data_IF_362823439741
#
_entry.id   IF_362823439741
#
_cell.length_a   1.000
_cell.length_b   1.000
_cell.length_c   1.000
_cell.angle_alpha   90.00
_cell.angle_beta   90.00
_cell.angle_gamma   90.00
#
_symmetry.space_group_name_H-M   'P 1'
#
loop_
_entity.id
_entity.type
_entity.pdbx_description
1 polymer ?
#
# COMPACT_ATOMS: atom_id res chain seq x y z
N UNK A 1 9.64 -0.57 3.25
CA UNK A 1 9.26 -1.67 2.10
C UNK A 1 8.18 -2.60 3.08
N UNK A 2 6.77 -2.25 2.32
CA UNK A 2 6.00 -4.08 2.66
C UNK A 2 5.26 -4.57 1.52
N UNK A 3 5.62 -6.08 1.63
CA UNK A 3 5.56 -6.98 0.66
C UNK A 3 4.81 -8.07 1.27
N UNK A 4 4.02 -7.81 0.26
CA UNK A 4 2.25 -8.62 1.05
C UNK A 4 1.88 -9.59 -0.26
N UNK A 5 2.21 -11.24 0.15
CA UNK A 5 1.82 -12.70 -0.53
C UNK A 5 0.47 -12.57 -0.92
N UNK A 6 -0.20 -12.92 -1.88
CA UNK A 6 -1.38 -13.21 -2.55
C UNK A 6 -1.80 -14.49 -3.02
N UNK A 7 -2.08 -15.22 -2.53
CA UNK A 7 -2.53 -16.98 -3.08
C UNK A 7 -2.85 -16.57 -4.47
N UNK A 8 -2.94 -17.44 -5.12
CA UNK A 8 -3.69 -18.14 -6.68
C UNK A 8 -5.06 -17.81 -6.65
N UNK A 9 -5.43 -16.87 -7.68
CA UNK A 9 -7.11 -17.13 -7.75
C UNK A 9 -7.79 -16.16 -6.73
N UNK A 10 -6.74 -15.33 -6.10
CA UNK A 10 -7.68 -14.71 -5.25
C UNK A 10 -7.48 -12.83 -5.76
N UNK A 11 -8.64 -11.93 -5.59
CA UNK A 11 -8.76 -10.96 -6.32
C UNK A 11 -8.36 -10.04 -4.81
N UNK A 12 -7.84 -8.47 -4.73
CA UNK A 12 -6.86 -7.40 -4.42
C UNK A 12 -7.99 -6.61 -4.79
N UNK A 13 -8.76 -6.48 -3.30
CA UNK A 13 -9.43 -4.69 -3.13
C UNK A 13 -8.88 -4.24 -2.71
N UNK A 14 -7.98 -2.63 -3.07
CA UNK A 14 -7.08 -1.74 -2.69
C UNK A 14 -8.06 -0.79 -2.40
N UNK A 15 -7.57 0.35 -1.19
CA UNK A 15 -7.92 1.76 -0.89
C UNK A 15 -7.36 2.46 0.01
N UNK A 16 -7.26 3.57 0.41
CA UNK A 16 -6.56 3.67 1.52
C UNK A 16 -7.50 4.80 2.12
N UNK A 17 -6.41 4.83 3.34
CA UNK A 17 -6.71 6.68 4.54
C UNK A 17 -5.69 7.01 4.55
N UNK A 18 -6.03 8.34 5.18
CA UNK A 18 -5.13 9.78 5.44
C UNK A 18 -5.47 10.04 6.19
N UNK A 19 -4.56 10.45 7.63
CA UNK A 19 -4.74 10.89 8.84
C UNK A 19 -3.02 12.04 9.12
N UNK A 20 -2.24 11.70 8.45
CA UNK A 20 -1.70 12.89 8.00
C UNK A 20 -1.67 14.70 7.62
N UNK A 21 -0.36 15.35 7.83
CA UNK A 21 -0.70 16.66 7.60
C UNK A 21 0.08 16.75 6.36
N UNK A 22 1.15 15.97 6.20
CA UNK A 22 1.93 15.95 4.75
C UNK A 22 0.94 14.78 3.54
N UNK A 23 1.08 15.63 2.33
CA UNK A 23 0.63 14.91 1.01
C UNK A 23 1.41 13.25 1.01
N UNK A 24 0.22 12.59 1.00
CA UNK A 24 0.45 10.87 1.12
C UNK A 24 0.57 10.98 -0.33
N UNK A 25 1.57 9.43 -0.95
CA UNK A 25 0.99 8.73 -1.81
C UNK A 25 1.80 7.65 -1.81
N UNK A 26 1.09 6.77 -2.21
CA UNK A 26 1.82 5.19 -2.34
C UNK A 26 1.84 4.58 -3.85
N UNK A 27 3.46 4.12 -4.18
CA UNK A 27 3.35 3.00 -5.28
C UNK A 27 3.53 1.52 -4.97
N UNK A 28 2.23 0.99 -6.35
CA UNK A 28 1.59 -0.12 -6.03
C UNK A 28 3.06 -0.93 -7.33
N UNK A 29 2.97 -2.46 -6.65
CA UNK A 29 3.60 -2.91 -7.61
C UNK A 29 3.60 -4.68 -7.33
N UNK A 30 3.85 -5.64 -8.28
CA UNK A 30 3.21 -6.53 -8.26
C UNK A 30 4.36 -7.72 -8.99
N UNK A 31 4.55 -8.39 -8.63
CA UNK A 31 5.66 -9.94 -8.97
C UNK A 31 4.85 -11.45 -8.67
N UNK A 32 4.93 -12.18 -10.04
CA UNK A 32 4.34 -13.28 -9.75
C UNK A 32 5.57 -14.30 -9.40
N UNK A 33 5.28 -14.79 -8.56
CA UNK A 33 5.99 -16.18 -7.64
C UNK A 33 6.94 -16.64 -8.79
N UNK A 34 6.44 -16.75 -10.12
CA UNK A 34 7.75 -17.13 -11.35
C UNK A 34 8.37 -16.37 -11.81
N UNK A 35 8.16 -15.23 -11.66
CA UNK A 35 8.84 -13.96 -12.39
C UNK A 35 10.10 -13.53 -11.13
N UNK A 36 11.50 -13.03 -11.75
CA UNK A 36 12.36 -12.35 -10.87
C UNK A 36 11.95 -10.76 -10.50
N UNK A 37 11.26 -10.07 -11.27
CA UNK A 37 11.59 -8.99 -11.43
C UNK A 37 9.86 -8.36 -10.96
N UNK A 38 9.75 -6.63 -10.09
CA UNK A 38 8.49 -6.14 -9.82
C UNK A 38 7.87 -5.61 -11.14
N UNK A 39 6.92 -5.55 -11.56
CA UNK A 39 6.65 -4.37 -12.07
C UNK A 39 5.65 -3.43 -11.68
N UNK A 40 5.48 -1.97 -11.97
CA UNK A 40 4.72 -1.02 -11.47
C UNK A 40 3.46 -0.86 -11.94
N UNK A 41 2.82 -1.32 -11.07
CA UNK A 41 1.02 -1.55 -11.50
C UNK A 41 0.64 -0.05 -11.43
N UNK A 42 1.30 0.73 -10.69
CA UNK A 42 0.40 2.29 -10.29
C UNK A 42 1.32 2.96 -9.14
N UNK A 43 1.19 4.48 -9.39
CA UNK A 43 1.28 5.35 -7.92
C UNK A 43 -0.04 6.27 -7.94
N UNK A 44 -0.54 5.83 -6.78
CA UNK A 44 -1.66 6.68 -6.24
C UNK A 44 -1.86 7.70 -5.07
N UNK A 45 -2.29 8.79 -5.03
CA UNK A 45 -2.29 9.61 -4.51
C UNK A 45 -3.35 8.80 -2.69
N UNK A 46 -3.20 9.18 -1.81
CA UNK A 46 -3.52 8.31 -0.86
C UNK A 46 -4.86 9.30 0.01
N UNK A 47 -6.06 9.06 0.30
CA UNK A 47 -7.21 8.93 0.97
C UNK A 47 -7.91 9.15 -0.27
N UNK A 48 -7.76 9.12 -1.22
CA UNK A 48 -8.71 9.77 -2.98
C UNK A 48 -9.21 8.42 -2.60
N UNK A 49 -10.59 8.40 -3.96
CA UNK A 49 -11.05 7.75 -4.43
C UNK A 49 -10.42 7.13 -5.69
N UNK A 50 -9.64 7.94 -6.33
CA UNK A 50 -8.62 7.41 -7.27
C UNK A 50 -7.92 6.72 -7.16
N UNK A 51 -7.64 6.69 -5.51
CA UNK A 51 -6.33 6.11 -5.55
C UNK A 51 -7.18 4.21 -4.93
N UNK A 52 -8.30 3.79 -5.01
CA UNK A 52 -8.72 2.51 -4.78
C UNK A 52 -8.53 1.80 -6.28
N UNK A 53 -8.14 0.75 -6.17
CA UNK A 53 -7.98 -0.44 -7.25
C UNK A 53 -8.58 -1.63 -6.90
N UNK A 54 -9.05 -2.52 -7.99
CA UNK A 54 -9.36 -3.98 -8.01
C UNK A 54 -8.27 -4.50 -9.21
N UNK A 55 -7.34 -5.47 -8.34
CA UNK A 55 -6.72 -6.18 -9.03
C UNK A 55 -7.44 -7.60 -9.30
N UNK A 56 -7.82 -8.14 -10.62
CA UNK A 56 -8.23 -9.33 -10.67
C UNK A 56 -7.53 -10.32 -10.35
N UNK A 57 -8.46 -11.64 -10.07
CA UNK A 57 -7.30 -12.64 -9.64
C UNK A 57 -6.12 -13.20 -10.77
N UNK A 58 -5.44 -14.23 -10.17
CA UNK A 58 -4.15 -14.57 -11.23
C UNK A 58 -4.56 -15.76 -10.99
N UNK A 59 -4.12 -17.01 -11.92
CA UNK A 59 -3.63 -18.05 -11.70
C UNK A 59 -2.82 -18.74 -10.72
N UNK A 60 -1.90 -17.89 -10.89
CA UNK A 60 -0.21 -18.17 -9.70
C UNK A 60 -0.36 -17.00 -8.76
N UNK A 61 -0.03 -17.53 -7.67
CA UNK A 61 0.34 -16.75 -6.52
C UNK A 61 1.48 -15.74 -7.00
N UNK A 62 0.97 -14.66 -6.32
CA UNK A 62 1.66 -13.45 -6.39
C UNK A 62 2.34 -12.66 -5.06
N UNK A 63 3.07 -11.73 -5.21
CA UNK A 63 4.03 -10.37 -4.39
C UNK A 63 3.64 -9.46 -4.37
N UNK A 64 2.59 -8.59 -3.26
CA UNK A 64 2.65 -7.18 -4.01
C UNK A 64 3.36 -6.31 -2.94
N UNK A 65 4.20 -5.26 -3.56
CA UNK A 65 4.54 -4.30 -3.01
C UNK A 65 4.05 -2.88 -2.51
N UNK A 66 4.21 -2.73 -1.19
CA UNK A 66 3.48 -1.30 -1.38
C UNK A 66 4.69 -0.27 -0.92
N UNK A 67 4.86 0.94 -1.47
CA UNK A 67 6.04 2.05 -0.83
C UNK A 67 5.01 3.24 -1.05
N UNK A 68 5.14 3.53 0.54
CA UNK A 68 4.64 4.40 0.99
C UNK A 68 5.64 5.87 0.85
N UNK A 69 5.00 7.05 0.52
CA UNK A 69 6.08 8.13 -0.06
C UNK A 69 5.28 9.65 0.54
N UNK A 70 5.80 10.55 1.21
CA UNK A 70 5.49 11.75 1.90
C UNK A 70 6.13 13.20 1.47
N UNK A 71 5.07 13.93 0.98
CA UNK A 71 5.88 15.57 0.43
C UNK A 71 4.74 16.26 1.24
N UNK A 72 5.79 17.30 2.38
CA UNK A 72 5.09 18.03 2.99
C UNK A 72 5.44 19.70 2.46
N UNK A 73 4.73 20.06 1.93
CA UNK A 73 4.85 21.71 0.88
C UNK A 73 5.42 22.48 2.37
N UNK A 74 5.23 22.55 3.30
CA UNK A 74 5.69 23.12 3.57
C UNK A 74 7.35 23.35 4.53
N UNK A 75 7.80 21.89 3.87
CA UNK A 75 9.69 21.92 3.89
C UNK A 75 10.21 21.71 2.79
N UNK A 76 8.94 21.66 1.31
CA UNK A 76 9.58 21.69 0.13
C UNK A 76 8.51 20.77 -0.89
N UNK A 77 9.16 20.32 -1.79
CA UNK A 77 8.68 19.29 -3.11
C UNK A 77 9.18 18.39 -3.52
N UNK A 78 10.20 17.79 -2.22
CA UNK A 78 10.34 16.87 -2.38
C UNK A 78 9.67 15.11 -1.83
N UNK A 79 9.68 14.14 -2.16
CA UNK A 79 8.85 13.44 -1.69
C UNK A 79 9.83 12.30 -1.59
N UNK A 80 9.57 12.06 0.26
CA UNK A 80 10.62 11.37 1.02
C UNK A 80 9.89 9.72 1.15
N UNK A 81 10.45 9.23 1.52
CA UNK A 81 10.23 7.49 1.91
C UNK A 81 9.49 7.68 3.02
N UNK A 82 8.21 7.14 3.34
CA UNK A 82 7.34 7.34 4.33
C UNK A 82 8.02 5.49 5.27
N UNK A 83 8.07 5.60 6.56
CA UNK A 83 7.87 4.36 7.63
C UNK A 83 6.88 3.54 7.32
N UNK A 84 7.16 1.79 7.31
CA UNK A 84 5.96 1.44 7.05
C UNK A 84 6.18 -0.04 8.32
N UNK A 85 4.71 -0.52 8.66
CA UNK A 85 4.37 -1.75 9.15
C UNK A 85 3.19 -2.39 8.47
N UNK A 86 3.54 -3.45 8.59
CA UNK A 86 2.10 -4.37 7.67
C UNK A 86 1.50 -5.24 9.13
N UNK A 87 0.06 -5.25 8.86
CA UNK A 87 -0.48 -6.09 9.95
C UNK A 87 -1.62 -6.92 8.95
N UNK A 88 -2.23 -8.00 9.46
CA UNK A 88 -2.99 -9.01 8.91
C UNK A 88 -4.24 -9.25 10.05
N UNK A 89 -5.03 -9.30 9.15
CA UNK A 89 -6.09 -9.06 9.87
C UNK A 89 -7.34 -10.71 8.83
N UNK A 90 -7.32 -11.73 9.61
CA UNK A 90 -8.19 -12.77 8.95
C UNK A 90 -9.67 -12.85 9.21
N UNK A 91 -10.62 -12.87 8.47
CA UNK A 91 -12.07 -12.92 9.10
C UNK A 91 -12.22 -14.24 8.00
N UNK A 92 -13.76 -14.36 8.35
CA UNK A 92 -14.07 -16.11 8.22
C UNK A 92 -13.70 -16.46 6.23
N UNK A 93 -14.28 -14.77 5.62
CA UNK A 93 -14.29 -15.06 3.96
C UNK A 93 -13.53 -13.95 3.35
N UNK A 94 -12.54 -13.37 4.29
CA UNK A 94 -10.99 -12.07 3.61
C UNK A 94 -10.28 -12.20 4.95
N UNK A 95 -8.91 -11.94 3.70
CA UNK A 95 -7.79 -11.39 4.68
C UNK A 95 -7.76 -10.29 4.49
N UNK A 96 -8.10 -9.35 5.31
CA UNK A 96 -7.44 -7.73 5.46
C UNK A 96 -5.72 -7.63 5.71
N UNK A 97 -5.34 -6.76 4.76
CA UNK A 97 -3.88 -6.32 5.43
C UNK A 97 -4.15 -4.70 5.20
N UNK A 98 -3.19 -4.34 6.52
CA UNK A 98 -3.22 -3.06 6.57
C UNK A 98 -1.68 -2.84 6.27
N UNK A 99 -1.35 -2.00 5.36
CA UNK A 99 -0.09 -1.33 5.22
C UNK A 99 0.03 0.23 5.83
N UNK A 100 0.29 0.27 7.03
CA UNK A 100 0.52 1.39 7.75
C UNK A 100 1.72 2.35 7.80
N UNK A 101 1.93 3.57 7.41
CA UNK A 101 2.50 4.12 7.20
C UNK A 101 3.02 5.71 8.27
N UNK A 102 3.92 6.19 8.65
CA UNK A 102 4.54 7.30 9.02
C UNK A 102 4.99 7.89 8.16
N UNK A 103 4.66 9.58 8.07
CA UNK A 103 5.28 10.10 6.89
C UNK A 103 6.76 10.49 7.61
N UNK A 104 7.46 10.59 6.34
CA UNK A 104 8.74 10.96 6.81
C UNK A 104 9.31 12.50 7.67
N UNK A 105 8.62 13.11 7.81
CA UNK A 105 8.73 14.31 8.28
C UNK A 105 7.83 14.92 9.90
N UNK A 106 7.12 14.03 9.94
CA UNK A 106 6.49 13.89 11.27
C UNK A 106 7.61 12.81 12.39
N UNK A 107 7.23 12.52 13.39
CA UNK A 107 8.38 11.79 14.09
C UNK A 107 7.40 11.37 15.45
N UNK A 108 6.13 11.39 15.75
CA UNK A 108 5.13 10.53 16.61
C UNK A 108 4.76 9.12 16.30
N UNK A 109 4.94 8.75 15.40
CA UNK A 109 5.32 7.19 15.59
C UNK A 109 3.76 6.42 15.36
N UNK A 110 3.09 7.12 15.04
CA UNK A 110 1.75 6.24 15.32
C UNK A 110 1.20 5.58 13.98
N UNK A 111 1.56 5.58 13.01
CA UNK A 111 1.78 4.69 11.36
C UNK A 111 0.25 5.30 11.02
N UNK A 112 -0.29 5.97 11.30
CA UNK A 112 -1.75 6.69 11.01
C UNK A 112 -1.55 7.83 9.43
N UNK A 113 -0.43 8.52 9.16
CA UNK A 113 -0.27 9.20 7.86
C UNK A 113 -0.92 8.46 7.38
N UNK A 114 -0.91 7.84 6.31
CA UNK A 114 -0.98 6.36 5.66
C UNK A 114 -1.29 5.75 6.11
N UNK A 115 -2.89 4.60 5.62
CA UNK A 115 -2.86 3.38 5.75
C UNK A 115 -3.87 2.86 4.49
N UNK A 116 -2.66 2.03 3.71
CA UNK A 116 -2.67 1.26 2.21
C UNK A 116 -3.69 0.20 2.81
N UNK A 117 -5.46 0.25 2.71
CA UNK A 117 -5.73 -1.21 2.75
C UNK A 117 -6.39 -2.26 1.86
N UNK A 118 -5.34 -3.45 1.39
CA UNK A 118 -6.29 -5.13 1.11
C UNK A 118 -6.64 -5.56 1.25
N UNK A 119 -7.80 -6.01 0.83
CA UNK A 119 -8.66 -7.08 0.68
C UNK A 119 -8.83 -8.55 -0.24
N UNK A 120 -8.22 -9.54 0.33
CA UNK A 120 -7.76 -10.68 -0.17
C UNK A 120 -8.87 -11.25 -0.60
N UNK A 121 -9.65 -12.00 -1.56
CA UNK A 121 -11.28 -12.61 -1.92
C UNK A 121 -11.07 -13.64 -2.59
#
# INVERSE_FOLDING_TARGET
>A
MAEIQVSANQTVQMSSFVDGAATQRFTVKRRLYTEADFIVLGIYQGGTPAGSQTFNAINVPTVFEIICDSNWAKYGTEWKRSAERVKYFNNPNDTVVRVECADAWGGDGDFNDLVVQLILK
#
